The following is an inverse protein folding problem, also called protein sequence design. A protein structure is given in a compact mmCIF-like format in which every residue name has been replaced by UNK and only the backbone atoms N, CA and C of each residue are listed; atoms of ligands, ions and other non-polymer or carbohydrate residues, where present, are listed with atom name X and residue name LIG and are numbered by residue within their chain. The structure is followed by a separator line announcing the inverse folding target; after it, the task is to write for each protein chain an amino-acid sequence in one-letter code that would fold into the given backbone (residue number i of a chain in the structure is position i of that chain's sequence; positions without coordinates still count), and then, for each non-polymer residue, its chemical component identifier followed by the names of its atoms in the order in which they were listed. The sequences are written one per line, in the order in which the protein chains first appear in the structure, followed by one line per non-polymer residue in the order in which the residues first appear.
data_IF_275394707771
#
_entry.id   IF_275394707771
#
_cell.length_a   1.000
_cell.length_b   1.000
_cell.length_c   1.000
_cell.angle_alpha   90.00
_cell.angle_beta   90.00
_cell.angle_gamma   90.00
#
_symmetry.space_group_name_H-M   'P 1'
#
loop_
_entity.id
_entity.type
_entity.pdbx_description
1 polymer ?
#
# COMPACT_ATOMS: atom_id res chain seq x y z
N UNK A 1 -2.22 -1.66 -13.68
CA UNK A 1 -2.12 -2.73 -11.89
C UNK A 1 -0.22 -2.04 -11.36
N UNK A 2 -0.77 -1.84 -10.04
CA UNK A 2 -0.05 -1.53 -9.10
C UNK A 2 0.01 -2.69 -7.88
N UNK A 3 1.27 -2.55 -8.09
CA UNK A 3 1.70 -4.17 -6.65
C UNK A 3 2.32 -2.53 -5.14
N UNK A 4 1.60 -3.19 -4.42
CA UNK A 4 1.93 -2.03 -3.20
C UNK A 4 2.79 -2.87 -1.74
N UNK A 5 3.68 -2.60 -0.73
CA UNK A 5 4.24 -3.69 -0.15
C UNK A 5 3.19 -3.01 1.02
N UNK A 6 2.93 -3.81 1.73
CA UNK A 6 1.79 -4.01 3.01
C UNK A 6 2.96 -3.64 4.30
N UNK A 7 2.76 -2.37 4.67
CA UNK A 7 3.57 -2.17 5.18
C UNK A 7 3.21 -2.51 6.96
N UNK A 8 1.59 -2.94 7.04
CA UNK A 8 1.20 -3.28 8.28
C UNK A 8 1.78 -4.57 8.83
N UNK A 9 2.58 -5.03 7.71
CA UNK A 9 3.31 -6.45 8.38
C UNK A 9 4.39 -6.38 8.59
N UNK A 10 5.10 -5.40 8.49
CA UNK A 10 6.63 -4.90 8.79
C UNK A 10 6.58 -5.17 10.20
N UNK A 11 7.68 -5.46 10.87
CA UNK A 11 8.50 -6.19 10.58
C UNK A 11 8.57 -7.92 9.95
N UNK A 12 7.61 -8.36 10.50
CA UNK A 12 7.07 -9.62 10.69
C UNK A 12 7.14 -10.36 9.29
N UNK A 13 6.58 -10.16 8.60
CA UNK A 13 6.48 -10.49 7.05
C UNK A 13 6.74 -9.65 6.09
N UNK A 14 6.75 -9.64 5.09
CA UNK A 14 6.77 -8.77 3.59
C UNK A 14 5.51 -9.28 2.34
N UNK A 15 4.88 -8.87 2.89
CA UNK A 15 3.32 -8.87 1.83
C UNK A 15 2.96 -8.08 0.66
N UNK A 16 2.58 -8.36 -0.07
CA UNK A 16 2.02 -7.29 -0.95
C UNK A 16 0.72 -7.65 -1.57
N UNK A 17 -0.22 -6.41 -1.96
CA UNK A 17 -1.34 -6.00 -2.45
C UNK A 17 -1.38 -5.35 -3.83
N UNK A 18 -2.11 -6.52 -4.60
CA UNK A 18 -2.09 -6.37 -5.89
C UNK A 18 -3.56 -5.25 -6.39
N UNK A 19 -3.33 -3.80 -6.79
CA UNK A 19 -4.12 -3.12 -6.81
C UNK A 19 -4.23 -2.85 -8.44
N UNK A 20 -5.91 -3.28 -8.96
CA UNK A 20 -5.67 -3.36 -9.90
C UNK A 20 -6.77 -2.04 -10.34
N UNK A 21 -7.03 -1.10 -9.36
CA UNK A 21 -7.83 0.21 -9.80
C UNK A 21 -7.28 1.06 -8.43
N UNK A 22 -7.82 2.26 -8.66
CA UNK A 22 -7.68 3.54 -7.73
C UNK A 22 -8.55 3.51 -5.90
N UNK A 23 -9.75 2.59 -6.43
CA UNK A 23 -10.28 2.48 -5.13
C UNK A 23 -9.16 1.43 -4.48
N UNK A 24 -9.02 0.55 -4.62
CA UNK A 24 -7.89 -0.27 -3.96
C UNK A 24 -6.80 0.25 -3.52
N UNK A 25 -6.03 1.47 -4.05
CA UNK A 25 -5.08 1.98 -3.57
C UNK A 25 -5.49 3.30 -2.66
N UNK A 26 -6.47 3.66 -2.79
CA UNK A 26 -7.23 4.44 -1.50
C UNK A 26 -7.77 3.78 -0.32
N UNK A 27 -8.07 2.54 -0.60
CA UNK A 27 -8.43 1.58 0.51
C UNK A 27 -6.54 1.26 1.45
N UNK A 28 -5.73 1.20 0.57
CA UNK A 28 -4.19 1.02 1.18
C UNK A 28 -3.87 2.17 1.82
N UNK A 29 -4.28 3.34 1.37
CA UNK A 29 -3.41 4.58 2.01
C UNK A 29 -4.42 4.68 3.57
N UNK A 30 -5.96 4.32 2.91
CA UNK A 30 -6.39 5.02 4.51
C UNK A 30 -6.35 3.90 5.39
N UNK A 31 -6.49 2.63 5.45
CA UNK A 31 -6.00 2.10 6.24
C UNK A 31 -4.18 1.17 6.57
N UNK A 32 -2.86 2.36 6.21
CA UNK A 32 -2.31 2.13 6.50
C UNK A 32 -1.30 1.27 5.86
N UNK A 33 -1.62 0.60 4.70
CA UNK A 33 -0.75 -0.40 4.22
C UNK A 33 0.33 0.48 3.47
N UNK A 34 0.12 1.37 2.88
CA UNK A 34 1.13 2.31 2.10
C UNK A 34 1.07 3.73 3.19
N UNK A 35 1.87 4.36 3.69
CA UNK A 35 2.29 5.49 4.47
C UNK A 35 3.33 6.23 4.04
N UNK A 36 3.59 7.22 4.44
CA UNK A 36 4.78 8.12 4.06
C UNK A 36 4.66 8.80 3.11
N UNK A 37 4.66 10.59 3.28
CA UNK A 37 4.19 11.23 2.05
C UNK A 37 4.92 10.67 1.08
N UNK A 38 6.27 10.83 0.43
CA UNK A 38 6.36 10.18 -0.37
C UNK A 38 5.62 9.23 -1.41
N UNK A 39 5.91 8.21 -0.46
CA UNK A 39 5.59 6.58 -1.02
C UNK A 39 4.23 7.18 -1.54
N UNK A 40 3.09 7.76 -0.69
CA UNK A 40 1.99 7.99 -1.02
C UNK A 40 2.15 8.74 -1.95
N UNK A 41 2.61 9.90 -2.22
CA UNK A 41 2.36 10.72 -3.41
C UNK A 41 2.84 9.78 -4.62
N UNK A 42 3.14 8.55 -4.61
CA UNK A 42 3.67 7.75 -5.89
C UNK A 42 3.21 6.87 -6.55
N UNK A 43 1.64 6.44 -4.99
CA UNK A 43 1.03 5.35 -4.98
C UNK A 43 -0.31 5.98 -5.63
#
# INVERSE_FOLDING_TARGET
MLVLLDQRELPSRVEHILCRDAECVARAIEGLAVRGAPAIGIA
#
